data_IF_928030841060
#
_entry.id   IF_928030841060
#
_cell.length_a   1.000
_cell.length_b   1.000
_cell.length_c   1.000
_cell.angle_alpha   90.00
_cell.angle_beta   90.00
_cell.angle_gamma   90.00
#
_symmetry.space_group_name_H-M   'P 1'
#
loop_
_entity.id
_entity.type
_entity.pdbx_description
1 polymer ?
#
# COMPACT_ATOMS: atom_id res chain seq x y z
N UNK A 1 -74.25 -21.59 20.43
CA UNK A 1 -73.15 -20.55 20.18
C UNK A 1 -72.01 -20.67 19.47
N UNK A 2 -71.97 -20.43 18.16
CA UNK A 2 -70.72 -21.33 17.70
C UNK A 2 -69.77 -20.07 17.07
N UNK A 3 -68.32 -20.56 17.81
CA UNK A 3 -67.20 -19.85 17.51
C UNK A 3 -66.72 -19.79 16.20
N UNK A 4 -66.86 -18.53 15.63
CA UNK A 4 -65.64 -18.14 14.48
C UNK A 4 -64.08 -19.06 14.60
N UNK A 5 -63.64 -20.11 13.49
CA UNK A 5 -62.35 -20.44 13.91
C UNK A 5 -61.41 -19.34 12.89
N UNK A 6 -60.39 -19.00 13.99
CA UNK A 6 -58.85 -18.36 13.15
C UNK A 6 -58.42 -19.32 12.84
N UNK A 7 -57.80 -18.82 11.22
CA UNK A 7 -56.79 -19.65 10.67
C UNK A 7 -55.89 -19.93 11.06
N UNK A 8 -55.42 -20.76 11.05
CA UNK A 8 -54.26 -21.98 11.49
C UNK A 8 -52.56 -20.78 11.10
N UNK A 9 -51.82 -21.22 11.59
CA UNK A 9 -50.45 -20.08 11.34
C UNK A 9 -49.77 -20.07 9.71
N UNK A 10 -50.00 -21.92 9.48
CA UNK A 10 -49.25 -22.25 8.01
C UNK A 10 -50.18 -21.54 6.98
N UNK A 11 -51.32 -21.28 7.49
CA UNK A 11 -52.22 -20.43 5.99
C UNK A 11 -51.95 -19.10 5.69
N UNK A 12 -51.41 -18.09 6.95
CA UNK A 12 -50.88 -16.95 6.70
C UNK A 12 -49.32 -16.98 6.18
N UNK A 13 -48.60 -18.31 6.20
CA UNK A 13 -47.32 -18.00 5.89
C UNK A 13 -47.57 -18.00 4.62
N UNK A 14 -48.28 -18.88 3.90
CA UNK A 14 -48.50 -19.38 2.26
C UNK A 14 -48.95 -18.28 1.95
N UNK A 15 -49.47 -17.11 2.22
CA UNK A 15 -50.42 -16.03 1.85
C UNK A 15 -49.34 -14.90 1.73
N UNK A 16 -48.29 -14.79 2.48
CA UNK A 16 -47.70 -14.09 2.72
C UNK A 16 -46.61 -13.88 1.72
N UNK A 17 -46.14 -15.42 1.36
CA UNK A 17 -45.04 -15.89 0.62
C UNK A 17 -45.60 -15.43 -1.31
N UNK A 18 -47.08 -15.78 -1.20
CA UNK A 18 -47.66 -15.59 -2.56
C UNK A 18 -48.09 -14.52 -2.73
N UNK A 19 -48.34 -13.35 -1.61
CA UNK A 19 -48.14 -11.75 -2.09
C UNK A 19 -46.72 -11.77 -2.35
N UNK A 20 -45.88 -11.71 -1.55
CA UNK A 20 -44.22 -11.38 -2.20
C UNK A 20 -44.18 -11.92 -3.31
N UNK A 21 -44.23 -12.67 -3.72
CA UNK A 21 -43.81 -13.28 -5.71
C UNK A 21 -44.65 -12.71 -6.27
N UNK A 22 -46.00 -12.37 -5.59
CA UNK A 22 -46.87 -11.66 -6.54
C UNK A 22 -46.38 -10.09 -6.72
N UNK A 23 -45.81 -9.02 -6.00
CA UNK A 23 -44.98 -8.03 -5.88
C UNK A 23 -43.63 -8.39 -6.47
N UNK A 24 -43.03 -9.15 -6.71
CA UNK A 24 -41.38 -9.40 -7.03
C UNK A 24 -41.81 -9.45 -8.19
N UNK A 25 -42.89 -10.49 -8.72
CA UNK A 25 -43.18 -10.32 -10.66
C UNK A 25 -43.36 -9.03 -11.16
N UNK A 26 -44.58 -8.20 -10.56
CA UNK A 26 -44.90 -7.15 -10.96
C UNK A 26 -43.93 -5.96 -11.19
N UNK A 27 -42.66 -5.98 -10.12
CA UNK A 27 -41.87 -5.22 -10.51
C UNK A 27 -40.55 -5.39 -11.25
N UNK A 28 -40.41 -6.61 -11.85
CA UNK A 28 -39.94 -7.78 -12.38
C UNK A 28 -40.26 -7.39 -13.82
N UNK A 29 -41.61 -7.07 -14.05
CA UNK A 29 -42.60 -7.01 -15.13
C UNK A 29 -42.29 -5.66 -15.89
N UNK A 30 -42.46 -4.43 -14.76
CA UNK A 30 -42.36 -2.94 -14.88
C UNK A 30 -40.82 -2.63 -15.28
N UNK A 31 -39.60 -3.12 -14.63
CA UNK A 31 -38.64 -3.24 -14.85
C UNK A 31 -38.30 -3.32 -16.21
N UNK A 32 -38.83 -4.94 -16.78
CA UNK A 32 -38.39 -4.84 -18.04
C UNK A 32 -39.78 -3.97 -19.19
N UNK A 33 -40.57 -3.68 -18.67
CA UNK A 33 -41.25 -2.33 -19.50
C UNK A 33 -40.57 -1.30 -19.74
N UNK A 34 -39.77 -0.61 -18.66
CA UNK A 34 -39.08 0.65 -18.84
C UNK A 34 -37.89 0.11 -18.93
N UNK A 35 -37.01 -0.58 -19.47
CA UNK A 35 -35.95 -1.41 -19.86
C UNK A 35 -36.16 -1.34 -21.82
N UNK A 36 -37.13 -2.00 -21.84
CA UNK A 36 -38.00 -1.73 -23.24
C UNK A 36 -38.42 -0.66 -23.68
N UNK A 37 -38.55 0.41 -22.87
CA UNK A 37 -39.19 1.88 -23.14
C UNK A 37 -37.79 2.78 -23.66
N UNK A 38 -37.00 2.82 -22.74
CA UNK A 38 -35.40 2.79 -23.11
C UNK A 38 -34.89 2.54 -24.43
N UNK A 39 -35.14 1.49 -24.69
CA UNK A 39 -34.31 0.75 -25.80
C UNK A 39 -35.19 1.67 -26.98
N UNK A 40 -36.36 2.00 -26.81
CA UNK A 40 -36.96 2.67 -28.13
C UNK A 40 -36.75 3.69 -28.49
N UNK A 41 -36.43 4.49 -26.45
CA UNK A 41 -36.08 6.26 -27.09
C UNK A 41 -34.69 6.16 -27.62
N UNK A 42 -34.01 5.13 -27.63
CA UNK A 42 -32.78 5.58 -28.31
C UNK A 42 -32.91 5.17 -29.74
N UNK A 43 -33.79 4.65 -30.20
CA UNK A 43 -33.85 4.66 -31.98
C UNK A 43 -34.40 5.31 -32.68
N UNK A 44 -35.10 6.57 -31.58
CA UNK A 44 -35.66 7.28 -33.04
C UNK A 44 -35.47 8.75 -32.43
N UNK A 45 -33.92 8.83 -31.85
CA UNK A 45 -33.28 9.89 -31.90
C UNK A 45 -32.41 10.60 -32.81
N UNK A 46 -32.58 11.74 -34.10
CA UNK A 46 -31.65 12.39 -34.99
C UNK A 46 -30.46 12.34 -34.35
N UNK A 47 -29.34 11.90 -34.80
CA UNK A 47 -27.73 11.90 -34.29
C UNK A 47 -27.33 12.64 -33.84
N UNK A 48 -26.89 12.64 -32.86
CA UNK A 48 -26.15 13.59 -31.79
C UNK A 48 -24.73 14.24 -32.59
N UNK A 49 -24.27 15.27 -32.64
CA UNK A 49 -23.14 15.36 -33.17
C UNK A 49 -21.87 14.80 -32.46
N UNK A 50 -21.19 14.12 -33.40
CA UNK A 50 -20.09 13.46 -33.19
C UNK A 50 -19.02 14.71 -31.94
N UNK A 51 -19.17 14.24 -31.26
CA UNK A 51 -18.32 14.94 -30.08
C UNK A 51 -16.78 14.71 -30.65
N UNK A 52 -15.97 15.37 -30.51
CA UNK A 52 -14.34 15.16 -30.93
C UNK A 52 -13.69 14.07 -30.12
N UNK A 53 -13.11 13.06 -30.69
CA UNK A 53 -12.17 12.04 -29.50
C UNK A 53 -11.24 13.30 -28.90
N UNK A 54 -11.30 12.87 -27.60
CA UNK A 54 -10.06 13.41 -26.91
C UNK A 54 -9.13 12.61 -27.38
N UNK A 55 -7.69 13.13 -27.04
CA UNK A 55 -6.61 12.13 -27.44
C UNK A 55 -6.64 11.30 -26.22
N UNK A 56 -6.85 9.75 -26.34
CA UNK A 56 -6.57 8.63 -25.59
C UNK A 56 -4.95 8.89 -25.37
N UNK A 57 -5.10 9.08 -23.87
CA UNK A 57 -3.31 9.45 -23.43
C UNK A 57 -2.70 8.48 -23.52
N UNK A 58 -1.29 8.07 -24.03
CA UNK A 58 -0.93 6.79 -24.46
C UNK A 58 -0.54 5.79 -23.21
N UNK A 59 -1.02 4.67 -23.49
CA UNK A 59 -1.31 3.86 -22.46
C UNK A 59 0.08 3.16 -22.46
N UNK A 60 1.24 3.49 -20.95
CA UNK A 60 2.60 3.38 -21.07
C UNK A 60 2.49 1.67 -20.43
N UNK A 61 3.07 1.04 -20.64
CA UNK A 61 2.81 -0.76 -20.17
C UNK A 61 3.96 -0.56 -19.18
N UNK A 62 3.62 -1.25 -17.64
CA UNK A 62 4.54 -0.96 -16.62
C UNK A 62 5.66 -1.25 -16.87
N UNK A 63 5.99 -2.07 -17.78
CA UNK A 63 7.39 -2.31 -18.38
C UNK A 63 8.42 -1.22 -18.59
N UNK A 64 8.06 -0.45 -19.47
CA UNK A 64 8.53 0.79 -19.60
C UNK A 64 8.77 1.92 -18.90
N UNK A 65 7.88 1.64 -17.12
CA UNK A 65 8.44 2.39 -16.08
C UNK A 65 9.70 1.72 -15.06
N UNK A 66 10.04 0.44 -15.77
CA UNK A 66 11.36 -0.07 -14.96
C UNK A 66 12.21 0.29 -16.27
N UNK A 67 12.35 -0.08 -17.41
CA UNK A 67 13.08 0.64 -18.18
C UNK A 67 13.96 2.28 -18.49
N UNK A 68 12.94 2.81 -17.96
CA UNK A 68 13.33 4.09 -17.76
C UNK A 68 14.12 4.05 -16.02
N UNK A 69 13.97 3.76 -15.34
CA UNK A 69 15.02 4.19 -13.56
C UNK A 69 16.34 3.04 -14.33
N UNK A 70 16.01 2.05 -15.02
CA UNK A 70 17.70 1.47 -15.49
C UNK A 70 18.72 2.55 -16.12
N UNK A 71 17.77 3.14 -16.76
CA UNK A 71 18.95 4.21 -17.91
C UNK A 71 19.12 5.27 -17.03
N UNK A 72 18.73 5.78 -16.18
CA UNK A 72 19.11 6.90 -15.41
C UNK A 72 20.29 6.54 -14.39
N UNK A 73 20.31 5.90 -14.17
CA UNK A 73 21.56 4.96 -13.12
C UNK A 73 22.99 5.07 -14.11
N UNK A 74 23.06 4.60 -14.93
CA UNK A 74 24.29 4.51 -15.94
C UNK A 74 24.85 5.64 -16.45
N UNK A 75 24.61 6.68 -16.54
CA UNK A 75 25.38 8.11 -16.60
C UNK A 75 26.46 8.81 -15.63
N UNK A 76 26.98 7.52 -14.93
CA UNK A 76 28.52 8.26 -13.96
C UNK A 76 29.22 7.65 -13.91
N UNK A 77 30.44 7.56 -14.80
CA UNK A 77 31.90 7.06 -14.73
C UNK A 77 32.20 5.98 -15.26
N UNK A 78 32.32 5.58 -16.26
CA UNK A 78 33.37 5.12 -17.40
C UNK A 78 34.90 5.75 -17.30
N UNK A 79 35.85 5.52 -17.29
CA UNK A 79 36.94 5.69 -17.60
C UNK A 79 38.08 4.43 -16.74
N UNK A 80 37.89 3.33 -17.75
CA UNK A 80 39.32 2.82 -17.88
C UNK A 80 40.51 2.29 -16.73
N UNK A 81 41.13 0.92 -16.85
CA UNK A 81 41.11 -0.17 -17.62
C UNK A 81 41.75 -1.29 -17.32
N UNK A 82 41.99 -2.07 -17.64
CA UNK A 82 42.81 -3.67 -17.40
C UNK A 82 42.03 -4.59 -16.34
N UNK A 83 41.85 -5.76 -16.45
CA UNK A 83 42.11 -6.87 -17.21
C UNK A 83 43.13 -8.00 -16.46
N UNK A 84 42.72 -8.95 -16.11
CA UNK A 84 43.08 -10.29 -15.85
C UNK A 84 41.72 -11.35 -15.52
N UNK A 85 42.00 -12.11 -16.74
CA UNK A 85 41.71 -13.43 -16.21
C UNK A 85 42.17 -14.66 -15.56
N UNK A 86 41.56 -15.57 -14.91
CA UNK A 86 41.79 -16.87 -14.47
C UNK A 86 41.08 -17.19 -13.64
N UNK A 87 40.06 -17.88 -14.22
CA UNK A 87 40.46 -19.94 -14.00
C UNK A 87 40.04 -20.36 -12.54
N UNK A 88 38.96 -21.20 -13.10
CA UNK A 88 38.20 -22.19 -11.91
C UNK A 88 39.10 -23.20 -11.05
N UNK A 89 39.33 -23.47 -9.97
CA UNK A 89 39.67 -24.93 -9.45
C UNK A 89 38.50 -25.73 -8.55
N UNK A 90 38.30 -26.82 -9.17
CA UNK A 90 37.43 -27.42 -8.47
C UNK A 90 38.23 -28.54 -7.43
N UNK A 91 38.00 -28.86 -6.41
CA UNK A 91 38.69 -30.01 -5.40
C UNK A 91 37.43 -30.79 -4.69
N UNK A 92 36.69 -31.83 -5.00
CA UNK A 92 36.75 -32.57 -4.51
C UNK A 92 37.24 -33.35 -3.53
N UNK A 93 36.41 -34.11 -2.30
CA UNK A 93 37.07 -35.01 -1.18
C UNK A 93 36.27 -35.38 -0.36
N UNK A 94 35.48 -37.11 -1.11
CA UNK A 94 34.46 -37.60 -0.21
C UNK A 94 35.48 -38.24 0.80
N UNK A 95 34.35 -38.32 2.13
CA UNK A 95 34.70 -39.82 3.04
C UNK A 95 33.90 -39.91 4.05
N UNK A 96 33.45 -40.83 4.09
CA UNK A 96 31.91 -41.50 4.80
C UNK A 96 32.64 -42.17 6.55
N UNK A 97 31.92 -41.64 7.48
CA UNK A 97 31.80 -42.73 8.10
C UNK A 97 30.55 -42.38 10.16
N UNK A 98 29.84 -43.51 9.97
CA UNK A 98 29.06 -43.50 11.28
C UNK A 98 29.47 -43.94 12.20
N UNK A 99 28.52 -43.16 13.36
CA UNK A 99 29.20 -44.14 14.99
C UNK A 99 28.27 -43.63 16.42
N UNK A 100 27.49 -44.41 16.17
CA UNK A 100 26.79 -44.16 17.47
C UNK A 100 26.96 -44.23 18.88
N UNK A 101 26.91 -43.61 20.35
CA UNK A 101 27.31 -43.63 21.33
C UNK A 101 26.89 -42.87 22.20
N UNK A 102 25.88 -43.07 23.50
CA UNK A 102 25.52 -42.45 24.47
C UNK A 102 26.26 -42.23 25.68
N UNK A 103 26.20 -40.87 26.38
CA UNK A 103 25.95 -41.04 27.67
C UNK A 103 27.24 -41.06 28.79
N UNK A 104 28.05 -40.35 29.52
CA UNK A 104 28.27 -40.53 30.72
C UNK A 104 28.54 -38.92 31.40
N UNK A 105 27.66 -39.01 32.86
CA UNK A 105 28.34 -37.64 33.23
C UNK A 105 29.61 -36.85 34.26
N UNK A 106 29.58 -35.91 34.25
CA UNK A 106 29.99 -35.17 35.76
C UNK A 106 31.73 -34.86 35.89
N UNK A 107 31.50 -33.54 36.57
CA UNK A 107 32.62 -33.23 37.52
C UNK A 107 33.75 -31.77 37.10
N UNK A 108 33.28 -30.71 36.95
CA UNK A 108 33.92 -29.38 37.95
C UNK A 108 35.47 -29.47 38.05
N UNK A 109 36.66 -28.84 36.72
CA UNK A 109 37.64 -28.27 37.98
C UNK A 109 37.42 -26.52 37.24
N UNK A 110 38.07 -26.31 38.80
CA UNK A 110 37.76 -24.69 38.08
C UNK A 110 39.23 -24.55 37.77
N UNK A 111 39.39 -24.18 36.66
CA UNK A 111 40.86 -23.38 36.20
C UNK A 111 40.90 -21.89 35.89
N UNK A 112 41.31 -21.34 37.35
CA UNK A 112 41.92 -19.74 36.86
C UNK A 112 42.57 -19.97 35.61
N UNK A 113 42.26 -18.64 35.04
CA UNK A 113 42.75 -18.08 34.32
C UNK A 113 42.65 -17.01 33.88
N UNK A 114 43.94 -15.92 34.00
CA UNK A 114 43.69 -14.53 33.92
C UNK A 114 43.55 -13.60 32.57
N UNK A 115 43.01 -12.35 32.63
CA UNK A 115 42.36 -11.42 31.16
C UNK A 115 43.37 -11.66 30.11
N UNK A 116 43.02 -12.29 29.22
CA UNK A 116 44.47 -12.01 27.56
C UNK A 116 43.39 -11.09 26.85
N UNK A 117 44.24 -9.82 27.11
CA UNK A 117 43.61 -8.95 25.73
C UNK A 117 42.53 -8.17 25.48
N UNK A 118 42.09 -6.99 25.57
CA UNK A 118 41.33 -5.69 25.25
C UNK A 118 41.62 -5.85 23.67
N UNK A 119 40.38 -6.74 22.80
CA UNK A 119 40.24 -6.68 21.91
C UNK A 119 39.82 -5.42 21.43
N UNK A 120 40.69 -4.89 20.58
CA UNK A 120 40.28 -3.03 20.26
C UNK A 120 39.07 -2.98 19.50
N UNK A 121 37.78 -3.08 19.19
CA UNK A 121 36.99 -3.42 18.67
C UNK A 121 36.98 -2.22 17.43
N UNK A 122 37.77 -2.78 16.35
CA UNK A 122 37.74 -1.87 14.86
C UNK A 122 36.15 -1.36 15.06
N UNK A 123 36.22 0.15 14.91
CA UNK A 123 34.86 0.88 14.58
C UNK A 123 34.45 0.29 13.46
N UNK A 124 33.08 0.19 13.40
CA UNK A 124 32.09 -0.57 12.44
C UNK A 124 32.48 0.60 11.28
N UNK A 125 32.38 0.46 10.21
CA UNK A 125 31.97 1.50 9.32
C UNK A 125 30.99 2.26 9.39
N UNK A 126 30.96 3.75 9.18
CA UNK A 126 29.56 4.02 9.17
C UNK A 126 28.43 3.76 8.36
N UNK A 127 27.36 3.53 8.76
CA UNK A 127 26.34 3.13 8.39
C UNK A 127 26.15 4.04 6.63
N UNK A 128 25.85 3.13 5.92
CA UNK A 128 26.25 3.40 4.35
C UNK A 128 24.75 4.20 4.46
N UNK A 129 24.69 5.44 3.85
CA UNK A 129 23.91 6.38 3.49
C UNK A 129 23.03 5.07 1.96
N UNK A 130 21.28 5.48 2.49
CA UNK A 130 20.33 5.20 1.34
C UNK A 130 20.31 5.66 0.81
N UNK A 131 20.74 5.67 -0.83
CA UNK A 131 20.66 6.75 -1.95
C UNK A 131 18.77 7.04 -2.42
N UNK A 132 18.44 8.07 -2.04
CA UNK A 132 16.84 8.17 -2.67
C UNK A 132 17.10 8.99 -3.68
N UNK A 133 16.12 8.46 -4.86
CA UNK A 133 15.87 9.69 -5.88
C UNK A 133 16.02 10.60 -5.48
N UNK A 134 16.06 11.87 -6.16
CA UNK A 134 16.35 13.03 -6.40
C UNK A 134 14.70 12.87 -6.71
N UNK A 135 13.78 13.54 -6.14
CA UNK A 135 12.34 13.86 -6.00
C UNK A 135 12.22 15.32 -7.20
N UNK A 136 11.52 15.13 -8.42
CA UNK A 136 11.27 16.75 -9.22
C UNK A 136 10.35 17.15 -8.51
N UNK A 137 10.72 18.27 -8.26
CA UNK A 137 10.14 19.63 -7.44
C UNK A 137 8.64 19.52 -8.54
N UNK A 138 7.89 19.03 -9.51
CA UNK A 138 7.24 19.15 -10.24
C UNK A 138 5.94 18.02 -9.78
N UNK A 139 6.96 17.30 -8.96
CA UNK A 139 5.80 15.62 -8.97
C UNK A 139 5.45 15.60 -6.98
N UNK A 140 6.85 16.22 -6.32
CA UNK A 140 6.31 15.98 -4.97
C UNK A 140 5.17 17.25 -4.46
N UNK A 141 4.17 17.18 -4.17
CA UNK A 141 3.44 18.30 -3.50
C UNK A 141 4.38 19.04 -2.34
N UNK A 142 4.87 20.62 -2.85
CA UNK A 142 5.43 21.16 -2.04
C UNK A 142 4.30 21.39 -0.44
N UNK A 143 5.38 22.25 0.00
CA UNK A 143 5.12 22.71 1.26
C UNK A 143 4.10 23.79 1.33
N UNK A 144 2.81 23.39 2.03
CA UNK A 144 1.81 24.51 1.89
C UNK A 144 1.64 25.55 3.37
N UNK A 145 0.70 26.66 3.32
CA UNK A 145 0.47 26.70 4.91
C UNK A 145 -0.29 25.49 5.88
N UNK A 146 -0.07 25.43 7.27
CA UNK A 146 -0.98 24.13 7.74
C UNK A 146 -2.29 24.34 7.74
N UNK A 147 -3.36 23.57 7.29
CA UNK A 147 -4.26 23.38 7.06
C UNK A 147 -5.12 22.58 8.38
N UNK A 148 -6.44 23.44 8.22
CA UNK A 148 -7.37 22.89 9.67
C UNK A 148 -7.70 21.75 9.21
N UNK A 149 -8.21 20.70 10.56
CA UNK A 149 -8.16 19.34 10.19
C UNK A 149 -9.93 18.62 9.65
N UNK A 150 -10.81 20.02 9.10
CA UNK A 150 -11.42 20.20 8.56
C UNK A 150 -11.39 19.89 6.55
N UNK A 151 -10.07 20.39 6.75
CA UNK A 151 -9.47 19.47 5.31
C UNK A 151 -9.80 18.58 5.52
N UNK A 152 -9.41 17.19 6.21
CA UNK A 152 -9.83 15.84 6.00
C UNK A 152 -11.15 15.27 5.84
N UNK A 153 -12.09 15.86 6.03
CA UNK A 153 -13.42 15.72 6.34
C UNK A 153 -14.17 14.63 5.37
N UNK A 154 -13.70 15.66 4.18
CA UNK A 154 -14.19 14.52 2.81
C UNK A 154 -12.91 13.70 2.22
N UNK A 155 -11.92 13.11 3.47
CA UNK A 155 -11.03 12.29 2.67
C UNK A 155 -10.93 10.65 3.03
N UNK A 156 -10.57 10.20 1.97
CA UNK A 156 -10.37 8.54 2.79
C UNK A 156 -8.55 8.50 2.74
N UNK A 157 -8.01 7.98 3.89
CA UNK A 157 -6.98 7.13 3.71
C UNK A 157 -7.09 5.63 3.70
N UNK A 158 -6.31 5.22 2.79
CA UNK A 158 -6.47 3.81 2.57
C UNK A 158 -5.09 3.40 2.54
N UNK A 159 -4.82 2.00 3.07
CA UNK A 159 -3.51 1.27 3.21
C UNK A 159 -3.16 0.26 4.75
N UNK A 160 -2.08 -0.29 4.91
CA UNK A 160 -1.56 -1.30 5.62
C UNK A 160 -1.77 -0.60 7.60
N UNK A 161 -1.03 -1.41 8.09
CA UNK A 161 -0.81 -1.62 9.82
C UNK A 161 -0.13 0.12 9.76
N UNK A 162 0.48 0.79 9.00
CA UNK A 162 1.01 2.17 9.52
C UNK A 162 -0.09 3.01 9.15
N UNK A 163 -0.92 2.41 8.49
CA UNK A 163 -2.05 3.70 8.28
C UNK A 163 -3.36 3.43 9.36
N UNK A 164 -3.48 2.05 10.02
CA UNK A 164 -3.91 1.52 11.08
C UNK A 164 -3.61 2.50 12.36
N UNK A 165 -2.04 2.28 12.50
CA UNK A 165 -1.44 3.26 13.17
C UNK A 165 -1.67 4.61 13.25
N UNK A 166 -1.94 5.27 12.32
CA UNK A 166 -2.33 6.63 11.39
C UNK A 166 -3.82 7.20 12.25
N UNK A 167 -4.47 5.70 11.95
CA UNK A 167 -5.99 5.61 12.84
C UNK A 167 -6.48 5.85 13.98
N UNK A 168 -5.06 5.21 14.21
CA UNK A 168 -5.54 5.20 16.14
C UNK A 168 -4.84 6.12 16.62
N UNK A 169 -3.87 6.93 16.29
CA UNK A 169 -3.32 8.24 16.95
C UNK A 169 -4.62 8.88 17.21
N UNK A 170 -5.81 9.11 16.48
CA UNK A 170 -6.77 9.74 16.46
C UNK A 170 -6.12 11.18 15.99
N UNK A 171 -5.21 11.76 15.47
CA UNK A 171 -5.03 12.93 14.94
C UNK A 171 -5.49 13.45 13.51
N UNK A 172 -6.21 12.68 12.88
CA UNK A 172 -6.67 12.72 11.95
C UNK A 172 -8.22 12.10 11.91
N UNK A 173 -8.83 12.65 13.07
CA UNK A 173 -10.54 11.82 13.58
C UNK A 173 -11.52 12.70 12.60
N UNK A 174 -11.22 13.27 12.13
CA UNK A 174 -12.25 13.90 10.39
C UNK A 174 -12.48 12.76 9.65
N UNK A 175 -11.04 12.17 9.12
CA UNK A 175 -11.20 11.60 8.06
C UNK A 175 -11.75 9.64 8.45
N UNK A 176 -11.77 9.62 6.73
CA UNK A 176 -12.12 8.02 6.77
C UNK A 176 -11.16 7.03 6.50
N UNK A 177 -11.03 6.26 7.31
CA UNK A 177 -9.90 5.49 7.48
C UNK A 177 -10.57 3.45 6.58
N UNK A 178 -9.65 3.20 5.48
CA UNK A 178 -10.01 2.37 4.76
C UNK A 178 -8.73 1.08 4.73
N UNK A 179 -8.44 1.06 5.95
CA UNK A 179 -7.06 0.37 6.23
C UNK A 179 -7.42 -1.05 7.37
N UNK A 180 -6.36 -1.86 6.87
CA UNK A 180 -6.15 -3.25 7.70
C UNK A 180 -4.45 -3.55 7.89
N UNK A 181 -4.00 -4.22 9.29
CA UNK A 181 -3.02 -4.93 9.43
C UNK A 181 -2.36 -5.15 8.43
N UNK A 182 -2.75 -6.10 7.77
CA UNK A 182 -2.14 -7.23 6.31
C UNK A 182 -2.15 -6.69 5.30
N UNK A 183 -3.44 -5.58 5.20
CA UNK A 183 -3.47 -5.34 3.65
C UNK A 183 -2.01 -4.51 2.78
N UNK A 184 -2.67 -5.17 1.36
CA UNK A 184 -1.33 -4.66 0.51
C UNK A 184 -2.15 -4.64 -0.88
N UNK A 185 -1.31 -4.15 -2.07
CA UNK A 185 -2.17 -3.70 -2.87
C UNK A 185 -3.05 -5.12 -3.83
N UNK A 186 -2.49 -6.21 -3.84
CA UNK A 186 -3.32 -7.39 -4.25
C UNK A 186 -4.49 -7.24 -3.55
N UNK A 187 -4.93 -7.31 -2.32
CA UNK A 187 -5.73 -7.52 -1.56
C UNK A 187 -7.10 -5.98 -1.66
N UNK A 188 -6.23 -5.16 -1.81
CA UNK A 188 -7.64 -3.64 -2.36
C UNK A 188 -8.78 -4.17 -2.63
N UNK A 189 -8.99 -4.89 -3.73
CA UNK A 189 -10.40 -5.30 -3.93
C UNK A 189 -10.83 -7.03 -3.66
N UNK A 190 -10.31 -7.65 -2.57
CA UNK A 190 -11.24 -8.54 -2.72
C UNK A 190 -11.09 -8.67 -1.00
N UNK A 191 -10.06 -8.38 -0.21
CA UNK A 191 -9.91 -8.19 1.46
C UNK A 191 -11.04 -7.30 1.62
N UNK A 192 -11.72 -7.99 3.42
CA UNK A 192 -12.70 -7.37 3.87
C UNK A 192 -12.14 -6.50 4.95
N UNK A 193 -11.95 -5.00 5.11
CA UNK A 193 -11.90 -4.23 6.43
C UNK A 193 -13.15 -4.02 7.26
N UNK A 194 -12.97 -4.04 8.50
CA UNK A 194 -13.86 -3.32 9.69
C UNK A 194 -14.02 -2.15 9.31
N UNK A 195 -14.95 -1.49 8.98
CA UNK A 195 -15.37 -0.23 8.68
C UNK A 195 -16.17 0.41 10.25
N UNK A 196 -16.29 -0.68 10.97
CA UNK A 196 -16.66 -0.31 12.87
C UNK A 196 -18.17 -0.89 12.90
N UNK A 197 -18.53 -0.57 14.19
CA UNK A 197 -19.75 -1.29 14.74
C UNK A 197 -20.28 -2.68 14.04
N UNK A 198 -19.65 -3.91 13.43
CA UNK A 198 -19.51 -5.08 12.95
C UNK A 198 -19.75 -4.75 11.02
N UNK A 199 -19.51 -3.61 10.50
CA UNK A 199 -19.64 -3.35 9.64
C UNK A 199 -18.58 -3.78 9.12
N UNK A 200 -18.44 -5.08 8.15
CA UNK A 200 -16.83 -5.57 6.82
C UNK A 200 -17.62 -5.00 5.42
N UNK A 201 -16.39 -4.65 4.72
CA UNK A 201 -16.36 -4.07 3.53
C UNK A 201 -15.76 -4.40 2.74
N UNK A 202 -14.97 -4.49 1.26
CA UNK A 202 -13.98 -4.06 0.61
C UNK A 202 -13.74 -2.66 1.11
N UNK A 203 -12.19 -2.42 0.36
CA UNK A 203 -12.33 -0.75 -0.02
C UNK A 203 -13.09 -0.71 -0.80
N UNK A 204 -12.81 -1.40 -1.72
CA UNK A 204 -13.45 -0.68 -3.10
C UNK A 204 -15.19 -0.56 -2.75
N UNK A 205 -15.88 -1.52 -2.21
CA UNK A 205 -17.21 -1.18 -1.72
C UNK A 205 -17.77 0.57 -0.90
N UNK A 206 -16.57 -0.31 -0.02
CA UNK A 206 -16.75 1.20 1.38
C UNK A 206 -16.37 2.38 0.45
N UNK A 207 -15.27 2.79 -0.64
CA UNK A 207 -15.15 3.80 -1.57
C UNK A 207 -16.38 3.99 -2.37
N UNK A 208 -17.41 3.26 -2.97
CA UNK A 208 -18.78 3.44 -3.87
C UNK A 208 -19.83 4.05 -2.81
N UNK A 209 -19.50 4.36 -1.54
CA UNK A 209 -20.86 4.83 -0.60
C UNK A 209 -21.49 5.88 -0.05
N UNK A 210 -19.99 6.94 -0.90
CA UNK A 210 -20.03 7.82 -0.52
C UNK A 210 -18.76 9.02 -1.11
N UNK A 211 -18.69 9.93 -1.92
CA UNK A 211 -18.21 10.61 -2.49
C UNK A 211 -16.92 10.97 -1.58
N UNK A 212 -15.58 11.11 -1.93
CA UNK A 212 -14.59 11.81 -1.29
C UNK A 212 -13.70 13.19 -1.93
N UNK A 213 -13.86 13.65 -1.31
CA UNK A 213 -12.89 15.15 -2.74
C UNK A 213 -11.33 14.59 -2.19
N UNK A 214 -10.94 13.66 -1.37
CA UNK A 214 -9.18 13.83 -1.22
C UNK A 214 -9.30 11.94 -0.72
N UNK A 215 -7.96 11.28 -1.87
CA UNK A 215 -7.92 10.03 -1.30
C UNK A 215 -6.34 9.55 -1.15
N UNK A 216 -5.99 9.16 0.21
CA UNK A 216 -3.99 9.28 0.47
C UNK A 216 -4.17 7.45 0.09
N UNK A 217 -3.00 7.39 -0.82
CA UNK A 217 -2.68 5.76 -0.62
C UNK A 217 -1.33 5.29 0.36
N UNK A 218 -1.26 4.60 0.91
CA UNK A 218 0.02 4.05 1.78
C UNK A 218 0.13 2.39 1.75
N UNK A 219 0.53 1.80 0.15
CA UNK A 219 1.28 0.44 0.38
C UNK A 219 2.55 1.20 0.62
N UNK A 220 3.34 -0.20 0.24
CA UNK A 220 4.67 -1.20 -0.18
C UNK A 220 5.02 -1.83 1.02
N UNK A 221 5.28 -1.67 2.38
CA UNK A 221 5.52 -2.24 3.05
C UNK A 221 5.45 -3.76 3.05
N UNK A 222 4.35 -4.30 2.71
CA UNK A 222 4.18 -5.50 2.82
C UNK A 222 4.43 -6.50 1.30
N UNK A 223 4.75 -4.96 0.27
CA UNK A 223 5.41 -5.79 -0.53
C UNK A 223 6.64 -5.18 -1.21
N UNK A 224 7.67 -4.98 -0.06
CA UNK A 224 8.85 -4.68 -0.57
C UNK A 224 9.71 -5.97 -0.85
N UNK A 225 9.63 -7.22 -0.33
CA UNK A 225 10.39 -8.24 -0.45
C UNK A 225 9.64 -9.09 -1.51
N UNK A 226 8.37 -8.31 -1.88
CA UNK A 226 8.08 -9.47 -3.62
C UNK A 226 8.78 -9.60 -4.59
N UNK A 227 9.47 -10.89 -5.26
CA UNK A 227 10.33 -11.27 -6.01
C UNK A 227 10.05 -10.52 -7.72
N UNK A 228 8.68 -9.98 -7.66
CA UNK A 228 8.27 -9.05 -8.85
C UNK A 228 7.93 -7.55 -8.56
N UNK A 229 8.88 -6.65 -8.92
CA UNK A 229 8.67 -5.45 -8.45
C UNK A 229 7.77 -4.61 -9.88
N UNK A 230 7.82 -4.98 -10.43
CA UNK A 230 6.65 -4.91 -11.44
C UNK A 230 5.22 -5.06 -11.20
N UNK A 231 4.78 -6.38 -10.54
CA UNK A 231 3.56 -7.08 -9.61
C UNK A 231 3.23 -6.03 -8.99
N UNK A 232 3.89 -5.32 -8.15
CA UNK A 232 3.56 -4.19 -7.39
C UNK A 232 2.80 -2.88 -7.77
N UNK A 233 4.09 -2.12 -8.80
CA UNK A 233 3.68 -1.17 -9.71
C UNK A 233 2.08 -1.40 -10.12
N UNK A 234 1.94 -2.62 -11.20
CA UNK A 234 1.01 -3.07 -12.12
C UNK A 234 -0.63 -3.14 -11.28
N UNK A 235 -0.40 -3.47 -9.96
CA UNK A 235 -1.63 -3.50 -8.81
C UNK A 235 -2.07 -2.02 -8.37
N UNK A 236 -1.01 -1.51 -8.28
CA UNK A 236 -1.22 -0.06 -7.73
C UNK A 236 -1.38 0.93 -8.98
N UNK A 237 -0.99 0.81 -9.95
CA UNK A 237 -1.51 1.32 -11.09
C UNK A 237 -3.34 1.15 -11.54
N UNK A 238 -3.66 0.02 -10.73
CA UNK A 238 -4.97 -0.55 -11.51
C UNK A 238 -5.88 -0.03 -10.06
N UNK A 239 -4.94 0.20 -8.86
CA UNK A 239 -5.99 0.78 -7.88
C UNK A 239 -6.18 2.19 -8.32
N UNK A 240 -5.15 3.06 -8.96
CA UNK A 240 -5.34 4.65 -9.41
C UNK A 240 -5.80 4.60 -10.23
N UNK A 241 -6.29 3.90 -11.52
CA UNK A 241 -7.15 3.38 -12.50
C UNK A 241 -8.84 3.59 -11.92
N UNK A 242 -8.58 2.53 -11.39
CA UNK A 242 -9.96 2.29 -10.57
C UNK A 242 -10.70 3.41 -9.53
N UNK A 243 -9.90 4.05 -8.92
CA UNK A 243 -9.90 5.45 -8.02
C UNK A 243 -10.27 6.43 -8.90
N UNK A 244 -9.55 6.67 -10.19
CA UNK A 244 -9.79 8.08 -10.92
C UNK A 244 -11.01 7.79 -11.89
N UNK A 245 -11.38 6.47 -12.13
CA UNK A 245 -12.72 6.39 -12.69
C UNK A 245 -14.21 6.16 -11.89
N UNK A 246 -13.98 5.71 -10.82
CA UNK A 246 -15.41 5.69 -9.72
C UNK A 246 -15.31 7.31 -8.52
N UNK A 247 -14.09 7.89 -8.33
CA UNK A 247 -14.32 9.25 -7.80
C UNK A 247 -13.52 10.31 -8.43
N UNK A 248 -13.72 10.80 -9.75
CA UNK A 248 -13.34 12.01 -10.88
C UNK A 248 -12.93 12.93 -10.15
N UNK A 249 -13.86 13.28 -9.27
CA UNK A 249 -13.72 14.95 -8.94
C UNK A 249 -12.48 14.39 -7.23
N UNK A 250 -12.14 13.15 -7.02
CA UNK A 250 -11.12 12.98 -6.07
C UNK A 250 -9.53 13.54 -6.63
N UNK A 251 -8.71 14.65 -5.55
CA UNK A 251 -7.74 14.43 -5.29
C UNK A 251 -7.00 12.88 -5.13
N UNK A 252 -6.08 12.20 -5.84
CA UNK A 252 -5.59 11.46 -5.45
C UNK A 252 -3.91 11.99 -4.91
N UNK A 253 -3.81 11.20 -4.05
CA UNK A 253 -2.46 11.44 -3.19
C UNK A 253 -1.79 9.67 -2.98
N UNK A 254 -0.50 9.88 -3.00
CA UNK A 254 -0.07 8.55 -3.16
C UNK A 254 1.28 8.84 -2.08
N UNK A 255 1.35 8.41 -1.18
CA UNK A 255 2.03 8.56 0.14
C UNK A 255 3.79 8.18 -0.31
N UNK A 256 4.70 8.20 -0.22
CA UNK A 256 6.22 7.51 0.08
C UNK A 256 6.08 6.26 0.96
N UNK A 257 6.59 5.14 0.80
CA UNK A 257 6.87 4.04 1.63
C UNK A 257 7.89 4.75 2.86
N UNK A 258 7.05 4.15 4.00
CA UNK A 258 8.52 4.61 4.74
C UNK A 258 9.63 4.04 4.81
N UNK A 259 10.62 4.30 5.34
CA UNK A 259 11.55 3.80 5.90
C UNK A 259 11.87 2.58 7.33
N UNK A 260 12.48 1.72 7.25
CA UNK A 260 12.49 0.71 8.70
C UNK A 260 14.26 1.19 9.38
N UNK A 261 14.02 1.16 10.84
CA UNK A 261 15.49 1.33 11.54
C UNK A 261 16.12 0.44 10.67
N UNK A 262 17.65 1.29 11.34
CA UNK A 262 18.98 0.52 11.15
C UNK A 262 18.69 -1.30 11.84
N UNK A 263 18.22 -0.93 12.95
CA UNK A 263 18.45 -2.27 13.82
C UNK A 263 17.37 -3.75 12.44
N UNK A 264 16.09 -3.04 12.05
CA UNK A 264 15.58 -3.98 11.11
C UNK A 264 15.87 -4.30 10.18
N UNK A 265 17.20 -3.41 9.75
CA UNK A 265 17.62 -3.89 8.08
C UNK A 265 18.65 -4.57 8.10
N UNK A 266 19.43 -4.31 9.08
CA UNK A 266 20.60 -5.77 9.74
C UNK A 266 20.02 -7.04 10.00
N UNK A 267 18.64 -6.98 10.08
CA UNK A 267 17.98 -8.31 9.82
C UNK A 267 17.39 -8.88 8.65
N UNK A 268 17.10 -7.44 7.99
CA UNK A 268 15.91 -7.75 6.58
C UNK A 268 17.11 -6.72 5.69
N UNK A 269 18.67 -7.82 5.37
CA UNK A 269 19.67 -6.78 4.68
C UNK A 269 18.91 -6.27 3.22
N UNK A 270 19.12 -4.69 2.87
CA UNK A 270 18.67 -4.28 2.27
C UNK A 270 16.96 -3.28 2.06
N UNK A 271 16.52 -3.49 2.73
CA UNK A 271 15.24 -3.44 3.40
C UNK A 271 15.13 -1.59 2.94
N UNK A 272 15.79 -1.15 3.52
CA UNK A 272 15.64 0.13 3.18
C UNK A 272 15.99 0.69 1.47
N UNK A 273 17.11 0.65 1.45
CA UNK A 273 17.14 0.30 -0.44
C UNK A 273 16.07 0.19 -1.19
N UNK A 274 15.71 -1.01 -1.22
CA UNK A 274 14.73 -1.41 -2.03
C UNK A 274 12.94 -0.67 -1.74
N UNK A 275 12.90 -0.05 -0.31
CA UNK A 275 11.76 0.66 -0.08
C UNK A 275 12.03 1.77 -1.02
N UNK A 276 13.52 2.33 -0.94
CA UNK A 276 14.03 4.02 -1.42
C UNK A 276 13.56 3.54 -2.99
N UNK A 277 13.86 2.28 -3.75
CA UNK A 277 13.41 1.85 -5.49
C UNK A 277 12.08 1.61 -5.46
N UNK A 278 10.95 1.36 -4.76
CA UNK A 278 9.72 1.29 -4.53
C UNK A 278 9.54 2.73 -4.40
N UNK A 279 9.96 3.93 -3.82
CA UNK A 279 9.14 4.79 -4.11
C UNK A 279 9.58 5.49 -5.17
N UNK A 280 10.64 5.64 -5.66
CA UNK A 280 10.95 6.06 -7.15
C UNK A 280 10.18 5.68 -8.28
N UNK A 281 9.64 4.54 -8.32
CA UNK A 281 8.65 3.86 -8.90
C UNK A 281 7.77 4.24 -8.70
N UNK A 282 7.18 4.99 -7.28
CA UNK A 282 5.42 5.22 -7.16
C UNK A 282 5.14 7.03 -7.82
N UNK A 283 6.76 7.14 -7.60
CA UNK A 283 6.84 9.24 -8.08
C UNK A 283 6.65 9.03 -9.33
N UNK A 284 7.26 7.61 -10.03
CA UNK A 284 6.55 7.94 -11.65
C UNK A 284 5.59 7.65 -12.03
N UNK A 285 4.63 6.63 -11.33
CA UNK A 285 3.14 6.49 -11.40
C UNK A 285 2.54 7.87 -11.07
N UNK A 286 3.21 8.66 -10.31
CA UNK A 286 2.44 9.89 -10.04
C UNK A 286 2.64 10.50 -11.33
N UNK A 287 3.50 10.82 -11.67
CA UNK A 287 3.87 11.68 -13.07
C UNK A 287 3.03 10.87 -14.60
N UNK A 288 2.69 9.97 -14.18
CA UNK A 288 2.12 9.29 -15.63
C UNK A 288 0.06 9.33 -14.97
N UNK A 289 -0.15 9.15 -13.88
CA UNK A 289 -1.64 9.00 -13.73
C UNK A 289 -2.03 10.55 -13.37
N UNK A 290 -0.87 11.65 -13.22
CA UNK A 290 -1.63 13.08 -12.82
C UNK A 290 -1.64 12.74 -11.72
N UNK A 291 -1.74 11.63 -10.83
CA UNK A 291 -1.69 11.70 -9.05
C UNK A 291 -0.74 12.73 -8.15
N UNK A 292 -0.61 12.89 -6.91
CA UNK A 292 0.22 13.78 -6.16
C UNK A 292 0.89 12.70 -5.35
N UNK A 293 2.72 13.19 -5.55
CA UNK A 293 3.15 12.50 -4.45
C UNK A 293 3.57 12.89 -3.25
N UNK A 294 3.06 12.65 -1.75
CA UNK A 294 4.03 12.62 -0.61
C UNK A 294 5.03 11.96 -0.27
N UNK A 295 5.94 12.69 -0.67
CA UNK A 295 7.56 12.23 0.68
C UNK A 295 7.42 12.21 1.77
N UNK A 296 6.98 11.64 2.49
CA UNK A 296 6.40 11.26 4.08
C UNK A 296 8.02 10.68 4.29
N UNK A 297 8.66 9.62 3.91
CA UNK A 297 9.15 9.27 3.78
C UNK A 297 10.81 9.68 4.34
N UNK A 298 10.93 10.89 3.76
CA UNK A 298 12.07 11.40 4.24
C UNK A 298 12.25 12.73 5.14
N UNK A 299 10.50 13.16 5.28
CA UNK A 299 10.34 13.71 6.33
C UNK A 299 10.35 13.47 7.64
N UNK A 300 10.81 11.75 7.56
CA UNK A 300 10.44 11.11 8.69
C UNK A 300 12.14 10.32 9.04
N UNK A 301 12.99 10.31 8.10
CA UNK A 301 14.37 9.88 8.27
C UNK A 301 15.31 10.54 8.69
N UNK A 302 16.47 9.61 9.22
CA UNK A 302 17.65 10.43 9.65
C UNK A 302 18.46 10.32 8.07
N UNK A 303 20.00 11.63 8.77
CA UNK A 303 20.82 11.77 7.56
C UNK A 303 20.77 10.71 6.88
N UNK A 304 21.03 9.38 6.99
CA UNK A 304 21.14 7.93 6.49
C UNK A 304 19.89 7.24 5.40
N UNK A 305 18.68 8.36 5.65
CA UNK A 305 17.73 7.63 4.49
C UNK A 305 16.97 7.12 5.66
N UNK A 306 17.56 6.16 6.82
CA UNK A 306 16.63 5.11 7.74
C UNK A 306 15.66 5.74 8.49
N UNK A 307 14.81 5.37 9.44
CA UNK A 307 13.54 5.17 10.24
C UNK A 307 14.38 5.90 11.66
N UNK A 308 14.58 6.44 12.29
CA UNK A 308 15.60 7.08 13.51
C UNK A 308 15.07 6.00 14.37
N UNK A 309 15.86 5.58 15.51
CA UNK A 309 15.77 4.14 16.39
C UNK A 309 14.62 4.45 16.99
N UNK A 310 14.55 6.00 17.80
CA UNK A 310 13.94 6.09 18.53
C UNK A 310 11.93 6.22 18.30
N UNK A 311 12.20 6.05 17.10
CA UNK A 311 10.69 6.49 16.03
C UNK A 311 9.77 4.92 15.95
N UNK A 312 10.84 4.20 16.26
CA UNK A 312 9.85 2.56 16.51
C UNK A 312 10.36 1.54 17.17
N UNK A 313 9.76 0.67 18.03
CA UNK A 313 10.24 -0.01 19.22
C UNK A 313 10.50 -1.32 18.05
N UNK A 314 10.07 -1.98 17.25
CA UNK A 314 10.47 -3.00 16.77
C UNK A 314 10.69 -2.83 15.01
N UNK A 315 10.99 -1.78 14.51
CA UNK A 315 11.70 -0.84 13.63
C UNK A 315 10.66 -0.86 12.40
N UNK A 316 9.37 -0.97 12.62
CA UNK A 316 8.37 -0.72 11.33
C UNK A 316 7.34 0.06 11.35
N UNK A 317 6.66 0.27 12.83
CA UNK A 317 5.71 0.79 13.18
C UNK A 317 6.03 1.64 13.85
N UNK A 318 5.80 3.29 13.74
CA UNK A 318 5.42 4.37 14.76
C UNK A 318 5.34 4.62 15.96
N UNK A 319 6.16 5.56 16.47
CA UNK A 319 6.14 5.75 18.25
C UNK A 319 4.92 6.57 17.98
N UNK A 320 4.03 7.26 18.77
CA UNK A 320 3.20 8.22 19.15
C UNK A 320 3.31 9.54 18.33
N UNK A 321 5.16 10.26 18.96
CA UNK A 321 5.85 11.46 18.39
C UNK A 321 6.17 11.36 17.00
N UNK A 322 6.47 10.22 16.21
CA UNK A 322 6.66 10.06 14.99
C UNK A 322 5.52 9.77 14.15
N UNK A 323 4.21 9.28 14.24
CA UNK A 323 2.62 9.69 14.01
C UNK A 323 2.43 10.89 14.14
N UNK A 324 2.77 11.47 14.57
CA UNK A 324 2.46 13.78 14.79
C UNK A 324 3.90 13.89 13.61
N UNK A 325 4.41 13.73 13.54
CA UNK A 325 5.60 14.69 12.85
C UNK A 325 4.85 14.02 11.05
N UNK A 326 4.15 12.79 10.72
CA UNK A 326 3.31 12.43 9.87
C UNK A 326 2.45 13.18 9.48
N UNK A 327 1.28 13.02 10.72
CA UNK A 327 0.47 14.20 10.69
C UNK A 327 0.56 15.92 10.04
N UNK A 328 1.64 15.92 10.66
CA UNK A 328 1.89 17.94 10.44
C UNK A 328 2.73 17.75 9.35
N UNK A 329 3.24 16.78 8.74
CA UNK A 329 3.48 16.68 7.33
C UNK A 329 2.30 16.87 6.10
N UNK A 330 1.42 15.65 6.34
CA UNK A 330 0.19 15.99 5.64
C UNK A 330 -0.94 16.89 5.70
N UNK A 331 -0.69 17.74 6.92
CA UNK A 331 -1.44 19.04 6.82
C UNK A 331 -0.35 20.62 6.43
N UNK A 332 1.04 20.27 6.06
CA UNK A 332 1.58 21.32 5.03
C UNK A 332 2.37 20.53 4.12
N UNK A 333 1.03 20.03 3.47
CA UNK A 333 1.75 19.23 2.07
C UNK A 333 0.02 19.21 1.47
N UNK A 334 -0.62 20.26 1.30
CA UNK A 334 -1.87 20.04 0.45
C UNK A 334 -2.15 20.56 -0.84
N UNK A 335 -3.02 20.29 -1.68
CA UNK A 335 -3.33 21.04 -2.99
C UNK A 335 -4.60 21.29 -2.61
N UNK A 336 -4.47 23.06 -3.15
CA UNK A 336 -5.99 23.51 -2.67
C UNK A 336 -7.05 23.17 -3.60
#
# INVERSE_FOLDING_TARGET
>A
MDNPTNPTPVSEKNSRRARVRKRQFVFLLLAIILAAAAAVALLLSPGLPQVPAEPQQAYYPPEALLDASHTAADQSGQTGADGAVVTLNTTEGDSTAEGDGTAGQTETTASVLTPAGGATATPSPPPAVITQAAVPAEVAVAASTEVDDSYFASTAFIGDSRTVGLMISGRLSQATFLASVGMNVSKFFTETIDLGSGTESTIADALKAQPYDKIYLAFGMNEYDWPDKSEFIREYLRIVEYLQGMQPDAVIYIQSILPVTYAYEQEHSGANQTLADLNALLMQLCQNTGTYYLDVARSLSDEYGRLPAEASSDGVHLTSAYLEKWTAYLKTHTVP
#
